data_IF_249207032979
#
_entry.id   IF_249207032979
#
_cell.length_a   1.000
_cell.length_b   1.000
_cell.length_c   1.000
_cell.angle_alpha   90.00
_cell.angle_beta   90.00
_cell.angle_gamma   90.00
#
_symmetry.space_group_name_H-M   'P 1'
#
loop_
_entity.id
_entity.type
_entity.pdbx_description
1 polymer ?
#
# COMPACT_ATOMS: atom_id res chain seq x y z
N UNK A 1 -0.87 -10.57 14.09
CA UNK A 1 0.13 -9.66 13.92
C UNK A 1 -0.57 -7.86 14.06
N UNK A 2 -1.31 -7.59 14.70
CA UNK A 2 -2.65 -6.67 15.08
C UNK A 2 -1.64 -5.08 15.26
N UNK A 3 -1.72 -4.53 13.36
CA UNK A 3 -0.96 -3.19 13.35
C UNK A 3 -2.87 -2.95 12.71
N UNK A 4 -3.27 -1.60 13.05
CA UNK A 4 -3.87 -0.85 12.57
C UNK A 4 -3.78 0.75 11.91
N UNK A 5 -4.22 0.80 10.22
CA UNK A 5 -3.74 1.89 10.14
C UNK A 5 -5.53 2.79 9.71
N UNK A 6 -5.28 4.03 10.07
CA UNK A 6 -6.65 5.20 9.91
C UNK A 6 -6.21 6.45 9.31
N UNK A 7 -6.99 6.54 8.27
CA UNK A 7 -6.78 7.21 7.30
C UNK A 7 -8.48 8.57 7.11
N UNK A 8 -7.72 9.59 7.39
CA UNK A 8 -9.31 10.78 7.18
C UNK A 8 -8.96 12.32 7.26
N UNK A 9 -9.16 13.05 7.32
CA UNK A 9 -9.40 14.83 7.01
C UNK A 9 -9.44 14.87 8.47
N UNK A 10 -8.65 16.17 9.04
CA UNK A 10 -8.52 16.83 10.27
C UNK A 10 -10.15 17.96 10.18
N UNK A 11 -10.26 18.56 11.24
CA UNK A 11 -11.46 19.66 10.79
C UNK A 11 -10.71 20.99 10.25
N UNK A 12 -9.61 21.08 9.98
CA UNK A 12 -8.49 22.08 9.06
C UNK A 12 -8.80 21.68 7.63
N UNK A 13 -9.20 20.54 7.05
CA UNK A 13 -8.73 20.27 5.90
C UNK A 13 -7.86 19.26 5.42
N UNK A 14 -6.46 19.13 6.06
CA UNK A 14 -5.66 18.72 6.48
C UNK A 14 -5.72 16.94 5.96
N UNK A 15 -4.87 16.15 5.66
CA UNK A 15 -4.84 15.01 5.66
C UNK A 15 -4.42 14.39 6.88
N UNK A 16 -5.22 12.97 7.13
CA UNK A 16 -4.12 12.14 8.55
C UNK A 16 -4.25 10.70 7.81
N UNK A 17 -2.91 10.13 8.32
CA UNK A 17 -2.45 8.95 8.13
C UNK A 17 -1.86 8.55 9.84
N UNK A 18 -2.33 7.69 10.32
CA UNK A 18 -1.75 7.02 11.50
C UNK A 18 -2.09 5.50 11.52
N UNK A 19 -0.60 4.58 12.44
CA UNK A 19 -0.91 3.56 12.44
C UNK A 19 -0.61 3.35 14.45
N UNK A 20 -1.86 2.64 14.49
CA UNK A 20 -1.21 1.93 15.90
C UNK A 20 -1.26 0.77 16.29
N UNK A 21 0.19 0.32 17.06
CA UNK A 21 0.36 -1.58 16.93
C UNK A 21 -0.74 -2.07 18.08
N UNK A 22 -0.51 -3.29 18.50
CA UNK A 22 -0.99 -3.87 19.60
C UNK A 22 0.14 -3.69 21.31
N UNK A 23 0.68 -3.25 21.17
CA UNK A 23 1.28 -2.34 22.47
C UNK A 23 0.93 -1.05 23.01
N UNK A 24 0.11 -0.05 21.55
CA UNK A 24 -0.32 1.04 21.72
C UNK A 24 0.68 2.26 21.70
N UNK A 25 1.74 1.44 20.36
CA UNK A 25 2.53 2.34 20.23
C UNK A 25 2.20 2.92 18.77
N UNK A 26 1.73 4.39 19.14
CA UNK A 26 1.48 4.84 17.96
C UNK A 26 2.30 5.88 17.01
N UNK A 27 2.00 6.61 15.68
CA UNK A 27 2.66 7.23 15.40
C UNK A 27 2.13 8.15 13.99
N UNK A 28 2.30 9.16 13.10
CA UNK A 28 2.34 9.24 11.97
C UNK A 28 3.21 9.39 11.14
N UNK A 29 2.54 9.08 9.65
CA UNK A 29 3.54 8.56 8.67
C UNK A 29 2.73 9.33 6.95
N UNK A 30 3.70 10.01 6.28
CA UNK A 30 3.20 10.30 4.69
C UNK A 30 2.93 8.95 4.06
N UNK A 31 3.27 7.64 4.58
CA UNK A 31 3.37 6.36 4.08
C UNK A 31 3.34 5.51 5.04
N UNK A 32 2.32 4.39 5.14
CA UNK A 32 2.40 3.77 5.91
C UNK A 32 2.04 2.03 5.50
N UNK A 33 2.89 1.03 5.80
CA UNK A 33 2.73 -0.57 5.29
C UNK A 33 2.79 -1.05 6.81
N UNK A 34 2.06 -1.98 6.93
CA UNK A 34 2.03 -3.10 7.82
C UNK A 34 2.42 -4.63 7.12
N UNK A 35 2.91 -5.39 8.61
CA UNK A 35 3.30 -6.57 8.37
C UNK A 35 4.52 -6.93 7.41
N UNK A 36 4.49 -7.45 6.08
CA UNK A 36 5.87 -8.11 5.46
C UNK A 36 5.62 -6.24 4.24
N UNK A 37 4.79 -6.01 4.22
CA UNK A 37 4.42 -4.59 3.65
C UNK A 37 5.73 -3.43 4.13
N UNK A 38 5.57 -3.44 5.55
CA UNK A 38 7.11 -2.62 6.26
C UNK A 38 8.36 -2.86 5.51
N UNK A 39 8.45 -3.76 5.32
CA UNK A 39 9.76 -4.04 4.76
C UNK A 39 10.24 -3.89 2.90
N UNK A 40 9.12 -4.10 2.21
CA UNK A 40 8.85 -4.41 0.71
C UNK A 40 8.33 -3.24 0.03
N UNK A 41 7.12 -2.97 0.56
CA UNK A 41 6.47 -1.72 0.40
C UNK A 41 7.09 -0.49 0.65
N UNK A 42 7.41 -0.29 2.05
CA UNK A 42 7.77 1.14 2.55
C UNK A 42 8.89 1.40 1.57
N UNK A 43 10.05 0.82 0.97
CA UNK A 43 10.92 1.66 0.28
C UNK A 43 10.32 2.17 -0.85
N UNK A 44 9.42 1.56 -1.96
CA UNK A 44 8.50 1.75 -2.93
C UNK A 44 7.96 3.23 -2.62
N UNK A 45 6.85 3.36 -1.53
CA UNK A 45 6.27 4.14 -0.75
C UNK A 45 7.21 5.85 -0.54
N UNK A 46 8.27 5.53 -0.04
CA UNK A 46 9.11 6.47 0.50
C UNK A 46 9.49 7.00 -0.92
N UNK A 47 10.63 6.38 -1.55
CA UNK A 47 11.07 6.83 -2.79
C UNK A 47 9.97 7.92 -3.92
N UNK A 48 9.08 7.10 -3.69
CA UNK A 48 7.83 8.23 -4.25
C UNK A 48 7.48 9.37 -4.18
N UNK A 49 7.26 9.33 -2.29
CA UNK A 49 6.47 10.61 -1.70
C UNK A 49 7.83 11.47 -1.59
N UNK A 50 8.98 11.32 -1.51
CA UNK A 50 10.31 11.68 -1.96
C UNK A 50 10.30 12.90 -3.21
N UNK A 51 9.85 12.53 -3.91
CA UNK A 51 9.94 13.21 -4.88
C UNK A 51 8.91 14.54 -5.27
N UNK A 52 7.87 14.19 -4.62
CA UNK A 52 6.92 14.88 -4.48
C UNK A 52 5.64 14.61 -4.07
N UNK A 53 4.37 15.36 -4.34
CA UNK A 53 3.26 15.36 -4.13
C UNK A 53 2.78 14.22 -4.91
N UNK A 54 1.87 13.13 -4.77
CA UNK A 54 1.69 12.50 -6.01
C UNK A 54 0.12 12.88 -6.10
N UNK A 55 -0.78 12.30 -7.24
CA UNK A 55 -1.98 12.87 -7.24
C UNK A 55 -2.75 11.30 -7.40
N UNK A 56 -3.82 11.49 -7.56
CA UNK A 56 -4.81 10.07 -6.96
C UNK A 56 -4.55 8.84 -8.43
N UNK A 57 -3.90 9.49 -8.72
CA UNK A 57 -3.85 8.35 -10.26
C UNK A 57 -2.73 7.37 -9.56
N UNK A 58 -1.73 8.39 -9.56
CA UNK A 58 0.38 7.97 -9.44
C UNK A 58 -0.07 7.60 -7.61
N UNK A 59 -0.94 7.46 -6.74
CA UNK A 59 -0.79 6.91 -5.76
C UNK A 59 -1.52 5.59 -5.82
N UNK A 60 -2.58 5.36 -6.69
CA UNK A 60 -3.11 4.21 -7.00
C UNK A 60 -2.52 3.55 -7.64
N UNK A 61 -1.65 4.05 -8.82
CA UNK A 61 -0.61 3.44 -9.76
C UNK A 61 0.35 2.58 -8.76
N UNK A 62 0.71 3.46 -7.73
CA UNK A 62 1.89 3.21 -6.82
C UNK A 62 1.83 2.10 -5.60
N UNK A 63 0.19 2.02 -5.23
CA UNK A 63 -0.45 1.21 -4.19
C UNK A 63 -0.11 0.07 -5.43
N UNK A 64 -1.04 -0.31 -6.32
CA UNK A 64 -1.05 -1.18 -7.27
C UNK A 64 0.31 -2.11 -7.53
N UNK A 65 1.51 -1.29 -7.41
CA UNK A 65 2.83 -2.09 -7.90
C UNK A 65 3.68 -2.47 -6.11
N UNK A 66 3.09 -1.86 -4.92
CA UNK A 66 3.39 -2.48 -3.82
C UNK A 66 2.53 -3.43 -3.53
N UNK A 67 1.36 -4.25 -4.15
CA UNK A 67 0.50 -5.29 -4.10
C UNK A 67 1.07 -6.12 -4.98
N UNK A 68 1.91 -5.67 -6.02
CA UNK A 68 2.04 -6.72 -6.97
C UNK A 68 3.65 -7.29 -6.41
N UNK A 69 4.52 -6.66 -5.71
CA UNK A 69 5.00 -6.84 -4.82
C UNK A 69 5.18 -8.02 -4.36
N UNK A 70 4.48 -7.66 -3.37
CA UNK A 70 3.77 -8.54 -2.19
C UNK A 70 3.44 -9.66 -2.33
N UNK A 71 2.47 -9.64 -3.72
CA UNK A 71 2.44 -11.01 -3.85
C UNK A 71 3.02 -12.09 -4.40
N UNK A 72 4.24 -11.48 -5.00
CA UNK A 72 5.61 -12.48 -5.73
C UNK A 72 6.36 -12.56 -4.54
N UNK A 73 6.71 -12.32 -3.33
CA UNK A 73 6.92 -12.67 -2.34
C UNK A 73 6.37 -12.67 -0.87
N UNK A 74 5.18 -12.78 -0.67
CA UNK A 74 4.78 -13.01 0.50
C UNK A 74 3.99 -14.86 -0.02
N UNK A 75 4.13 -15.68 0.90
CA UNK A 75 3.74 -17.06 0.57
C UNK A 75 2.50 -16.79 1.05
N UNK A 76 1.79 -15.78 1.71
CA UNK A 76 0.64 -15.49 2.58
C UNK A 76 -0.59 -14.59 1.92
N UNK A 77 0.05 -14.13 0.86
CA UNK A 77 -0.80 -12.90 0.34
C UNK A 77 -1.67 -13.72 -0.74
N UNK A 78 -2.84 -12.79 -1.15
CA UNK A 78 -3.49 -13.52 -2.02
C UNK A 78 -3.86 -12.20 -3.46
N UNK A 79 -4.40 -12.65 -4.38
CA UNK A 79 -4.15 -11.91 -5.58
C UNK A 79 -5.09 -10.79 -5.77
N UNK A 80 -6.65 -11.04 -4.81
CA UNK A 80 -7.24 -10.07 -4.77
C UNK A 80 -7.30 -9.26 -3.29
N UNK A 81 -7.37 -7.76 -4.23
CA UNK A 81 -7.63 -6.76 -2.85
C UNK A 81 -8.31 -5.49 -3.47
N UNK A 82 -8.92 -4.70 -2.30
CA UNK A 82 -9.68 -3.65 -2.25
C UNK A 82 -8.77 -2.17 -2.01
N UNK A 83 -9.36 -1.39 -2.89
CA UNK A 83 -8.71 0.30 -2.51
C UNK A 83 -9.45 0.96 -1.95
N UNK A 84 -9.59 1.35 -0.80
CA UNK A 84 -9.88 2.64 -0.22
C UNK A 84 -9.46 4.22 -0.61
N UNK A 85 -10.44 4.66 -1.36
CA UNK A 85 -9.90 6.37 -1.23
C UNK A 85 -10.65 6.97 -0.33
N UNK A 86 -9.93 8.07 -0.07
CA UNK A 86 -10.64 9.06 0.96
C UNK A 86 -10.35 10.46 0.84
N UNK A 87 -10.95 11.83 0.63
CA UNK A 87 -11.36 12.57 0.05
C UNK A 87 -11.82 13.59 1.05
N UNK A 88 -11.49 14.60 0.77
CA UNK A 88 -12.70 15.77 1.59
C UNK A 88 -13.96 15.65 1.15
N UNK A 89 -14.21 15.21 0.27
CA UNK A 89 -15.87 14.91 -0.51
C UNK A 89 -16.56 13.53 0.07
N UNK A 90 -15.72 12.50 0.93
CA UNK A 90 -15.99 11.26 1.24
C UNK A 90 -14.55 10.11 1.51
N UNK A 91 -15.64 8.83 1.59
CA UNK A 91 -14.94 7.43 1.32
C UNK A 91 -15.31 7.04 0.42
N UNK A 92 -14.30 6.39 -0.39
CA UNK A 92 -14.50 5.47 -1.60
C UNK A 92 -14.05 4.35 -1.38
N UNK A 93 -14.90 3.13 -1.44
CA UNK A 93 -14.21 1.83 -1.14
C UNK A 93 -14.65 0.80 -2.88
N UNK A 94 -13.17 0.84 -3.49
CA UNK A 94 -12.99 0.32 -4.70
C UNK A 94 -13.62 -1.46 -4.61
N UNK A 95 -14.59 -1.87 -6.18
CA UNK A 95 -14.94 -3.24 -5.95
C UNK A 95 -13.18 -4.14 -5.88
N UNK A 96 -13.73 -5.69 -5.54
CA UNK A 96 -12.33 -6.21 -5.21
C UNK A 96 -11.47 -6.11 -6.49
N UNK A 97 -9.99 -6.06 -6.19
CA UNK A 97 -9.40 -5.88 -8.05
C UNK A 97 -8.46 -7.51 -7.83
N UNK A 98 -8.36 -7.70 -8.82
CA UNK A 98 -7.62 -9.24 -9.12
C UNK A 98 -6.25 -9.05 -9.91
N UNK A 99 -5.34 -9.43 -9.08
CA UNK A 99 -4.29 -8.72 -9.83
C UNK A 99 -3.42 -9.54 -11.12
N UNK A 100 -3.23 -8.77 -11.95
CA UNK A 100 -2.54 -9.86 -13.02
C UNK A 100 -1.22 -10.28 -13.16
N UNK A 101 -0.87 -11.12 -13.07
CA UNK A 101 0.64 -11.45 -12.67
C UNK A 101 1.19 -12.25 -14.02
N UNK A 102 2.14 -11.90 -14.24
CA UNK A 102 3.39 -12.16 -15.55
C UNK A 102 4.16 -13.18 -14.79
N UNK A 103 4.53 -14.21 -15.30
CA UNK A 103 5.54 -14.92 -15.03
C UNK A 103 6.32 -15.23 -16.26
N UNK A 104 6.63 -14.42 -17.42
CA UNK A 104 7.42 -14.37 -18.29
C UNK A 104 9.28 -14.80 -17.87
N UNK A 105 9.44 -14.30 -16.70
CA UNK A 105 10.32 -14.02 -16.56
C UNK A 105 10.99 -15.51 -15.79
N UNK A 106 10.01 -16.32 -15.61
CA UNK A 106 10.70 -17.81 -15.29
C UNK A 106 11.17 -18.54 -16.21
N UNK A 107 10.89 -18.35 -17.40
CA UNK A 107 11.58 -18.87 -18.69
C UNK A 107 12.75 -18.41 -19.02
N UNK A 108 13.40 -17.31 -18.52
CA UNK A 108 15.13 -17.04 -18.49
C UNK A 108 16.19 -17.82 -17.82
N UNK A 109 15.47 -19.22 -16.50
CA UNK A 109 16.62 -19.36 -15.97
C UNK A 109 16.37 -20.88 -16.40
N UNK A 110 17.46 -21.13 -17.55
CA UNK A 110 17.22 -22.73 -18.08
C UNK A 110 18.52 -23.21 -16.60
N UNK A 111 17.99 -24.17 -15.91
CA UNK A 111 18.57 -24.84 -15.24
C UNK A 111 19.65 -25.81 -16.18
N UNK A 112 20.68 -25.77 -15.78
CA UNK A 112 21.97 -26.26 -16.29
C UNK A 112 22.23 -27.98 -16.14
#
# INVERSE_FOLDING_TARGET
YDVLFYCDFHQDGEPFLGSVDKLGTAYEDATIATGLGAYMATPLLRDATEKGPLDEEAAKALVRKCMEVLFYRDARSFPRYQLGVVTSAGVTIEEPVELKHDWSLAHMIQMK
#
